data_IF_789772576527
#
_entry.id   IF_789772576527
#
_cell.length_a   1.000
_cell.length_b   1.000
_cell.length_c   1.000
_cell.angle_alpha   90.00
_cell.angle_beta   90.00
_cell.angle_gamma   90.00
#
_symmetry.space_group_name_H-M   'P 1'
#
loop_
_entity.id
_entity.type
_entity.pdbx_description
1 polymer ?
#
# COMPACT_ATOMS: atom_id res chain seq x y z
N UNK A 1 -36.78 25.09 6.45
CA UNK A 1 -36.79 23.82 6.53
C UNK A 1 -35.39 23.48 5.06
N UNK A 2 -35.25 24.53 4.59
CA UNK A 2 -34.08 24.79 3.95
C UNK A 2 -32.94 25.20 4.48
N UNK A 3 -32.81 25.75 5.58
CA UNK A 3 -31.64 26.27 6.11
C UNK A 3 -31.02 25.36 7.25
N UNK A 4 -32.01 24.19 7.78
CA UNK A 4 -31.90 23.58 8.83
C UNK A 4 -31.12 22.05 8.09
N UNK A 5 -31.38 22.07 6.65
CA UNK A 5 -31.15 20.73 6.04
C UNK A 5 -29.24 21.25 5.61
N UNK A 6 -28.89 22.36 5.37
CA UNK A 6 -27.76 23.05 5.01
C UNK A 6 -26.70 22.95 5.79
N UNK A 7 -27.29 22.97 7.14
CA UNK A 7 -26.56 23.22 8.37
C UNK A 7 -26.33 21.54 8.72
N UNK A 8 -27.57 20.73 8.52
CA UNK A 8 -27.12 18.86 8.66
C UNK A 8 -26.11 18.71 7.98
N UNK A 9 -25.96 18.96 6.23
CA UNK A 9 -25.01 19.03 5.34
C UNK A 9 -23.66 19.53 5.61
N UNK A 10 -23.85 20.34 6.19
CA UNK A 10 -22.06 21.06 6.81
C UNK A 10 -21.49 20.14 8.26
N UNK A 11 -22.39 20.06 8.87
CA UNK A 11 -22.26 19.13 10.34
C UNK A 11 -21.66 17.94 9.97
N UNK A 12 -22.10 17.02 8.56
CA UNK A 12 -21.20 15.46 8.34
C UNK A 12 -20.63 16.07 7.58
N UNK A 13 -20.27 16.99 7.25
CA UNK A 13 -19.13 17.39 5.99
C UNK A 13 -17.92 17.77 6.99
N UNK A 14 -18.03 18.82 8.13
CA UNK A 14 -16.70 18.29 9.38
C UNK A 14 -16.51 17.11 10.43
N UNK A 15 -17.52 16.39 9.99
CA UNK A 15 -17.16 15.05 10.71
C UNK A 15 -15.95 14.12 10.33
N UNK A 16 -15.34 14.53 8.64
CA UNK A 16 -14.22 13.94 8.11
C UNK A 16 -12.71 14.62 8.44
N UNK A 17 -13.11 15.45 9.45
CA UNK A 17 -11.52 16.07 9.59
C UNK A 17 -11.26 15.47 10.83
N UNK A 18 -11.69 14.80 11.93
CA UNK A 18 -11.03 13.81 12.97
C UNK A 18 -10.16 13.02 12.09
N UNK A 19 -9.39 12.71 12.56
CA UNK A 19 -8.03 11.64 12.20
C UNK A 19 -8.57 10.19 12.91
N UNK A 20 -9.82 9.29 12.47
CA UNK A 20 -10.08 8.42 12.44
C UNK A 20 -8.88 7.12 12.60
N UNK A 21 -8.63 6.78 13.63
CA UNK A 21 -7.74 5.45 13.36
C UNK A 21 -8.66 4.19 13.13
N UNK A 22 -8.96 3.68 11.64
CA UNK A 22 -9.73 3.72 11.25
C UNK A 22 -9.42 1.73 11.16
N UNK A 23 -8.21 1.63 10.42
CA UNK A 23 -7.34 0.26 11.11
C UNK A 23 -6.10 0.01 12.78
N UNK A 24 -7.59 -0.04 13.28
CA UNK A 24 -6.48 -0.05 14.77
C UNK A 24 -6.19 -1.96 14.72
N UNK A 25 -5.36 -1.79 15.47
CA UNK A 25 -5.04 -3.32 15.77
C UNK A 25 -6.08 -4.11 16.23
N UNK A 26 -6.11 -5.60 15.94
CA UNK A 26 -7.31 -6.63 15.85
C UNK A 26 -7.52 -6.28 14.40
N UNK A 27 -9.88 -6.68 14.79
CA UNK A 27 -10.18 -6.97 13.75
C UNK A 27 -11.18 -5.26 13.21
N UNK A 28 -10.55 -4.87 11.85
CA UNK A 28 -11.31 -4.18 11.02
C UNK A 28 -12.65 -4.79 10.28
N UNK A 29 -13.63 -4.27 10.03
CA UNK A 29 -14.81 -4.12 9.53
C UNK A 29 -15.62 -3.16 8.85
N UNK A 30 -15.25 -4.00 7.15
CA UNK A 30 -16.09 -3.18 6.17
C UNK A 30 -17.54 -3.83 6.16
N UNK A 31 -18.07 -3.05 5.61
CA UNK A 31 -19.67 -3.94 4.49
C UNK A 31 -19.23 -5.06 3.99
N UNK A 32 -18.46 -5.16 3.17
CA UNK A 32 -17.83 -6.13 2.28
C UNK A 32 -16.89 -7.17 2.84
N UNK A 33 -16.13 -6.67 3.74
CA UNK A 33 -14.46 -7.22 3.78
C UNK A 33 -14.22 -6.94 5.24
N UNK A 34 -13.53 -7.97 5.93
CA UNK A 34 -13.16 -8.07 7.66
C UNK A 34 -11.59 -8.35 7.23
N UNK A 35 -10.82 -7.70 7.88
CA UNK A 35 -9.45 -7.47 7.95
C UNK A 35 -9.08 -7.50 9.59
N UNK A 36 -8.07 -8.06 9.34
CA UNK A 36 -7.08 -8.52 10.61
C UNK A 36 -6.00 -7.73 10.51
N UNK A 37 -5.85 -6.68 11.49
CA UNK A 37 -4.27 -6.12 11.58
C UNK A 37 -3.73 -6.50 12.73
N UNK A 38 -2.23 -6.12 12.95
CA UNK A 38 -1.19 -6.50 13.76
C UNK A 38 -0.22 -5.61 13.71
N UNK A 39 0.72 -5.66 14.21
CA UNK A 39 1.72 -5.46 14.24
C UNK A 39 3.15 -6.18 13.59
N UNK A 40 3.76 -5.85 12.35
CA UNK A 40 4.98 -6.86 12.13
C UNK A 40 6.24 -7.01 13.20
N UNK A 41 6.30 -8.04 13.71
CA UNK A 41 7.36 -7.96 14.82
C UNK A 41 8.51 -7.32 14.75
N UNK A 42 9.10 -7.33 13.55
CA UNK A 42 10.57 -6.83 13.60
C UNK A 42 10.45 -5.34 13.28
N UNK A 43 9.62 -4.67 12.97
CA UNK A 43 9.68 -3.06 12.93
C UNK A 43 7.56 -2.50 13.17
N UNK A 44 8.29 -1.98 14.33
CA UNK A 44 7.06 -1.83 15.24
C UNK A 44 6.35 -0.29 14.36
N UNK A 45 7.09 -0.01 13.70
CA UNK A 45 6.34 1.43 12.93
C UNK A 45 5.55 0.74 12.18
N UNK A 46 5.48 -0.36 11.57
CA UNK A 46 4.88 -1.49 10.74
C UNK A 46 3.07 -2.01 11.09
N UNK A 47 2.06 -1.73 10.14
CA UNK A 47 1.07 -2.38 10.44
C UNK A 47 0.69 -3.36 9.15
N UNK A 48 0.53 -4.78 9.62
CA UNK A 48 -0.17 -5.35 8.36
C UNK A 48 -1.41 -5.59 8.42
N UNK A 49 -1.99 -5.36 7.50
CA UNK A 49 -3.81 -5.46 6.95
C UNK A 49 -3.74 -6.71 6.15
N UNK A 50 -4.52 -7.27 6.79
CA UNK A 50 -4.49 -8.76 6.04
C UNK A 50 -6.28 -9.60 5.81
N UNK A 51 -6.28 -9.43 5.03
CA UNK A 51 -8.17 -10.00 4.33
C UNK A 51 -8.01 -11.22 5.09
N UNK A 52 -9.58 -11.27 6.18
CA UNK A 52 -9.65 -12.76 6.72
C UNK A 52 -9.91 -14.05 6.35
N UNK A 53 -9.88 -12.95 4.92
CA UNK A 53 -10.89 -13.79 3.73
C UNK A 53 -10.17 -14.23 2.56
N UNK A 54 -8.63 -14.35 2.79
CA UNK A 54 -8.01 -14.51 2.19
C UNK A 54 -7.63 -16.27 1.95
N UNK A 55 -8.03 -17.01 0.98
CA UNK A 55 -8.47 -18.59 1.00
C UNK A 55 -6.75 -18.92 1.61
N UNK A 56 -5.57 -18.80 1.43
CA UNK A 56 -4.03 -18.59 1.50
C UNK A 56 -3.29 -18.49 2.85
N UNK A 57 -3.31 -18.87 3.92
CA UNK A 57 -2.88 -18.21 4.83
C UNK A 57 -1.36 -19.57 5.14
N UNK A 58 -0.36 -19.87 3.63
CA UNK A 58 0.66 -20.42 3.42
C UNK A 58 1.58 -18.94 3.60
N UNK A 59 2.48 -19.13 5.03
CA UNK A 59 3.58 -18.20 5.30
C UNK A 59 4.22 -18.14 4.64
N UNK A 60 4.40 -17.33 3.46
CA UNK A 60 5.65 -17.50 2.53
C UNK A 60 6.37 -16.30 3.19
N UNK A 61 8.17 -16.34 2.54
CA UNK A 61 8.82 -15.80 2.82
C UNK A 61 8.89 -14.25 1.62
N UNK A 62 9.14 -13.29 1.89
CA UNK A 62 9.06 -11.93 0.98
C UNK A 62 10.56 -11.88 0.59
N UNK A 63 11.34 -12.10 0.12
CA UNK A 63 12.82 -12.12 -0.32
C UNK A 63 12.77 -10.63 -0.72
N UNK A 64 13.98 -10.43 -0.35
CA UNK A 64 14.97 -9.06 -0.75
C UNK A 64 15.86 -9.40 -1.56
N UNK A 65 16.04 -9.72 -2.60
CA UNK A 65 16.71 -9.43 -3.99
C UNK A 65 17.98 -8.37 -3.94
N UNK A 66 18.34 -7.66 -2.81
CA UNK A 66 19.18 -6.47 -3.03
C UNK A 66 19.31 -5.55 -4.25
N UNK A 67 18.22 -5.88 -5.36
CA UNK A 67 18.03 -5.10 -5.97
C UNK A 67 16.82 -5.14 -6.73
N UNK A 68 16.16 -3.80 -7.37
CA UNK A 68 14.59 -3.74 -7.92
C UNK A 68 14.60 -3.91 -9.35
N UNK A 69 14.07 -4.58 -9.58
CA UNK A 69 13.41 -5.72 -11.03
C UNK A 69 12.97 -4.32 -11.58
N UNK A 70 13.04 -3.71 -13.01
CA UNK A 70 12.27 -3.40 -14.18
C UNK A 70 10.94 -3.37 -13.98
N UNK A 71 10.68 -5.37 -13.93
CA UNK A 71 9.47 -5.67 -13.74
C UNK A 71 8.76 -5.55 -12.38
N UNK A 72 9.18 -5.64 -11.57
CA UNK A 72 8.54 -4.95 -10.25
C UNK A 72 8.21 -3.03 -10.14
N UNK A 73 9.01 -2.35 -11.18
CA UNK A 73 8.48 -0.97 -11.50
C UNK A 73 7.85 -1.12 -12.37
N UNK A 74 6.99 -2.26 -13.42
CA UNK A 74 6.18 -1.78 -14.78
C UNK A 74 4.54 -2.55 -13.86
N UNK A 75 4.82 -3.12 -12.85
CA UNK A 75 3.59 -3.90 -11.50
C UNK A 75 3.80 -2.62 -10.93
N UNK A 76 3.95 -1.98 -10.17
CA UNK A 76 3.95 -0.32 -9.14
C UNK A 76 3.35 0.27 -10.02
N UNK A 77 3.93 0.84 -11.38
CA UNK A 77 2.46 1.70 -12.10
C UNK A 77 1.60 1.21 -12.44
N UNK A 78 1.14 -0.14 -12.60
CA UNK A 78 0.01 -0.72 -12.82
C UNK A 78 -0.69 -0.17 -11.64
N UNK A 79 0.09 -0.82 -10.38
CA UNK A 79 -0.99 -0.23 -9.25
C UNK A 79 -1.55 1.09 -8.79
N UNK A 80 -0.15 2.06 -8.83
CA UNK A 80 0.03 3.27 -8.73
C UNK A 80 -1.65 4.02 -9.85
N UNK A 81 -1.22 3.55 -11.14
CA UNK A 81 -2.80 3.86 -11.74
C UNK A 81 -3.85 3.41 -11.63
N UNK A 82 -4.20 2.68 -10.74
CA UNK A 82 -4.84 1.71 -9.88
C UNK A 82 -5.63 2.36 -8.63
N UNK A 83 -4.49 2.62 -7.60
CA UNK A 83 -4.59 3.56 -6.99
C UNK A 83 -5.04 5.58 -7.42
N UNK A 84 -4.70 5.90 -7.89
CA UNK A 84 -5.16 7.28 -8.90
C UNK A 84 -6.82 7.08 -9.45
N UNK A 85 -6.86 5.95 -9.54
CA UNK A 85 -8.70 6.06 -10.28
C UNK A 85 -9.49 5.77 -8.97
N UNK A 86 -8.98 5.09 -8.00
CA UNK A 86 -9.66 5.08 -6.68
C UNK A 86 -9.68 6.24 -5.80
N UNK A 87 -8.43 7.09 -5.69
CA UNK A 87 -8.45 8.44 -5.11
C UNK A 87 -9.07 9.42 -5.62
N UNK A 88 -9.55 10.42 -4.96
CA UNK A 88 -9.90 11.67 -5.36
C UNK A 88 -9.22 12.89 -5.78
N UNK A 89 -9.25 13.64 -6.35
CA UNK A 89 -8.26 15.01 -6.76
C UNK A 89 -7.53 15.78 -5.62
N UNK A 90 -8.04 15.80 -4.48
CA UNK A 90 -7.96 16.42 -2.99
C UNK A 90 -6.95 15.25 -2.13
N UNK A 91 -7.30 14.08 -2.80
CA UNK A 91 -6.39 12.66 -1.56
C UNK A 91 -4.85 12.48 -2.50
N UNK A 92 -5.02 12.44 -4.11
CA UNK A 92 -4.14 12.89 -4.43
C UNK A 92 -3.13 13.96 -4.66
N UNK A 93 -3.27 15.42 -4.12
CA UNK A 93 -3.22 16.67 -3.70
C UNK A 93 -2.54 16.27 -2.18
N UNK A 94 -3.52 15.76 -1.64
CA UNK A 94 -2.54 15.30 -0.44
C UNK A 94 -1.58 14.43 -0.07
N UNK A 95 -1.31 13.81 -0.54
CA UNK A 95 -0.29 12.71 -0.65
C UNK A 95 0.95 13.88 -1.31
N UNK A 96 0.58 14.11 -2.63
CA UNK A 96 1.97 14.88 -3.15
C UNK A 96 2.09 16.29 -1.86
N UNK A 97 1.75 16.62 -1.04
CA UNK A 97 1.61 17.65 -0.05
C UNK A 97 2.45 17.34 1.40
N UNK A 98 2.00 15.98 1.44
CA UNK A 98 2.44 14.84 2.62
C UNK A 98 4.18 14.38 2.70
N UNK A 99 4.10 14.67 0.43
CA UNK A 99 5.53 13.80 0.32
C UNK A 99 6.94 15.11 0.58
N UNK A 100 6.16 16.31 0.17
CA UNK A 100 6.93 17.33 0.20
C UNK A 100 7.04 17.81 1.85
N UNK A 101 6.51 17.75 2.79
CA UNK A 101 6.56 17.99 4.10
C UNK A 101 7.53 17.01 4.71
N UNK A 102 8.04 15.58 4.01
CA UNK A 102 9.26 14.57 4.23
C UNK A 102 8.19 13.78 5.38
N UNK A 103 7.33 13.71 5.26
CA UNK A 103 5.93 12.69 5.78
C UNK A 103 6.40 11.13 4.33
N UNK A 104 6.33 10.26 5.73
CA UNK A 104 6.05 8.79 4.91
C UNK A 104 4.64 8.42 4.92
N UNK A 105 4.31 8.01 3.12
CA UNK A 105 3.03 7.69 3.15
C UNK A 105 2.81 6.50 2.12
N UNK A 106 3.52 6.21 1.87
CA UNK A 106 3.81 4.55 1.13
C UNK A 106 2.56 3.98 1.14
N UNK A 107 1.95 3.17 0.02
CA UNK A 107 1.13 2.30 -0.16
C UNK A 107 1.96 1.06 -0.34
N UNK A 108 2.32 0.24 0.42
CA UNK A 108 3.14 -1.04 0.32
C UNK A 108 2.10 -2.20 0.25
N UNK A 109 2.55 -3.31 -0.74
CA UNK A 109 1.40 -4.31 -1.04
C UNK A 109 2.14 -5.26 -1.32
N UNK A 110 1.62 -6.80 -0.77
CA UNK A 110 1.92 -8.20 -0.98
C UNK A 110 1.31 -8.53 -1.38
N UNK A 111 1.59 -9.26 -2.71
CA UNK A 111 1.70 -10.00 -3.97
C UNK A 111 1.73 -11.46 -4.05
N UNK A 112 0.99 -12.46 -4.11
CA UNK A 112 0.96 -13.70 -4.38
C UNK A 112 0.66 -14.47 -5.99
N UNK A 113 1.59 -14.93 -6.78
CA UNK A 113 1.22 -15.54 -7.91
C UNK A 113 1.36 -17.22 -8.44
N UNK A 114 0.50 -16.96 -9.50
CA UNK A 114 0.41 -18.67 -9.28
C UNK A 114 1.37 -18.81 -10.48
N UNK A 115 2.62 -19.30 -10.12
CA UNK A 115 3.68 -19.38 -11.27
C UNK A 115 3.07 -20.32 -12.41
N UNK A 116 2.45 -21.29 -12.13
CA UNK A 116 1.97 -22.22 -13.36
C UNK A 116 1.12 -21.61 -14.54
N UNK A 117 0.36 -20.53 -13.97
CA UNK A 117 -0.76 -19.76 -14.50
C UNK A 117 -0.28 -18.16 -14.79
N UNK A 118 1.03 -18.04 -14.68
CA UNK A 118 1.56 -16.90 -14.71
C UNK A 118 0.80 -15.69 -14.26
N UNK A 119 -0.23 -15.46 -13.44
CA UNK A 119 -0.76 -14.67 -13.06
C UNK A 119 -0.65 -14.44 -11.62
N UNK A 120 -1.49 -12.79 -11.28
CA UNK A 120 -1.33 -12.66 -10.14
C UNK A 120 -2.56 -13.05 -9.26
N UNK A 121 -2.02 -13.88 -7.99
CA UNK A 121 -3.41 -14.78 -7.49
C UNK A 121 -4.37 -14.02 -6.42
N UNK A 122 -3.53 -13.27 -5.59
CA UNK A 122 -4.21 -12.93 -4.42
C UNK A 122 -2.95 -11.29 -4.12
N UNK A 123 -3.55 -10.46 -3.46
CA UNK A 123 -3.07 -9.57 -2.19
C UNK A 123 -2.85 -10.56 -1.15
N UNK A 124 -1.70 -10.80 -0.28
CA UNK A 124 -1.68 -11.48 0.96
C UNK A 124 -2.04 -10.52 1.92
N UNK A 125 -1.15 -9.11 2.17
CA UNK A 125 -1.97 -8.49 2.63
C UNK A 125 -1.14 -6.65 2.43
N UNK A 126 -1.41 -5.45 2.93
CA UNK A 126 -0.98 -4.39 2.82
C UNK A 126 -0.36 -4.30 4.05
N UNK A 127 0.97 -3.46 3.96
CA UNK A 127 1.92 -2.74 5.37
C UNK A 127 1.84 -1.11 4.77
N UNK A 128 1.36 -0.50 5.83
CA UNK A 128 1.32 0.62 6.22
C UNK A 128 1.90 0.98 7.15
N UNK A 129 2.58 2.60 7.12
CA UNK A 129 3.70 2.82 8.42
C UNK A 129 2.40 3.15 9.53
N UNK A 130 2.85 3.26 10.50
CA UNK A 130 2.09 4.16 11.78
C UNK A 130 3.36 4.72 12.68
N UNK A 131 3.95 6.13 12.39
CA UNK A 131 4.54 6.76 12.95
C UNK A 131 4.06 7.51 14.11
N UNK A 132 3.17 7.62 14.20
CA UNK A 132 2.41 8.10 15.53
C UNK A 132 2.71 6.88 16.82
N UNK A 133 1.87 6.14 16.24
CA UNK A 133 2.21 4.72 17.26
C UNK A 133 3.43 4.29 17.40
N UNK A 134 4.02 4.42 16.56
CA UNK A 134 5.89 3.57 16.93
C UNK A 134 6.52 4.93 18.24
N UNK A 135 6.14 6.34 18.15
CA UNK A 135 6.12 7.18 19.02
C UNK A 135 5.76 7.09 20.12
N UNK A 136 4.95 6.87 20.38
CA UNK A 136 3.61 6.87 21.65
C UNK A 136 4.48 5.73 22.32
N UNK A 137 4.94 4.77 21.93
CA UNK A 137 5.53 3.87 22.59
C UNK A 137 7.01 3.78 23.17
N UNK A 138 7.76 5.46 22.54
CA UNK A 138 8.89 5.34 23.46
C UNK A 138 8.41 6.17 24.35
N UNK A 139 9.39 6.22 25.63
CA UNK A 139 9.53 7.09 26.42
C UNK A 139 9.58 8.91 25.99
N UNK A 140 8.19 9.44 26.67
CA UNK A 140 8.59 11.21 26.10
C UNK A 140 9.50 11.55 25.72
N UNK A 141 10.68 11.60 26.20
CA UNK A 141 12.12 12.47 25.63
C UNK A 141 12.19 11.64 24.49
N UNK A 142 12.07 10.76 24.06
CA UNK A 142 12.58 10.03 22.90
C UNK A 142 11.17 10.22 21.61
N UNK A 143 10.35 10.97 22.00
CA UNK A 143 9.22 11.40 21.09
C UNK A 143 9.36 12.02 20.06
N UNK A 144 10.37 13.13 20.11
CA UNK A 144 10.65 14.40 19.50
C UNK A 144 11.08 14.61 17.89
N UNK A 145 11.12 13.32 17.56
CA UNK A 145 11.36 12.86 15.98
C UNK A 145 9.81 12.03 15.32
N UNK A 146 8.82 11.94 16.03
CA UNK A 146 7.31 11.57 15.58
C UNK A 146 6.62 12.42 15.63
N UNK A 147 5.20 11.97 14.75
CA UNK A 147 4.38 13.11 15.04
C UNK A 147 3.75 13.23 16.13
N UNK A 148 2.99 14.34 16.69
CA UNK A 148 2.33 14.96 17.89
C UNK A 148 1.06 14.13 17.70
N UNK A 149 0.54 13.82 16.50
CA UNK A 149 -0.99 13.48 16.39
C UNK A 149 -1.41 11.92 14.95
N UNK A 150 -1.87 11.49 15.15
CA UNK A 150 -2.39 10.31 14.67
C UNK A 150 -2.80 11.02 12.99
N UNK A 151 -2.12 10.87 12.41
CA UNK A 151 -2.43 11.25 10.95
C UNK A 151 -1.92 10.51 9.76
N UNK A 152 -2.09 9.36 9.85
CA UNK A 152 -1.78 8.61 8.56
C UNK A 152 -3.00 7.73 7.73
N UNK A 153 -2.72 7.99 5.82
CA UNK A 153 -3.51 8.55 5.54
C UNK A 153 -3.93 7.34 5.15
N UNK A 154 -3.35 6.12 4.86
CA UNK A 154 -3.64 4.29 4.43
C UNK A 154 -4.23 4.01 5.32
N UNK A 155 -3.82 4.24 6.87
CA UNK A 155 -4.24 3.77 8.14
C UNK A 155 -5.87 4.25 7.97
N UNK A 156 -6.51 4.79 7.74
CA UNK A 156 -7.54 6.30 7.81
C UNK A 156 -8.37 6.03 6.30
N UNK A 157 -8.10 5.49 5.58
CA UNK A 157 -8.71 5.05 4.09
C UNK A 157 -10.07 4.06 5.02
N UNK A 158 -11.70 4.08 4.34
CA UNK A 158 -12.21 3.07 4.51
C UNK A 158 -12.20 1.75 3.74
N UNK A 159 -12.53 0.94 4.71
CA UNK A 159 -12.24 -0.72 4.58
C UNK A 159 -12.42 -1.06 3.12
N UNK A 160 -14.00 -0.77 2.69
CA UNK A 160 -14.66 -1.70 1.57
C UNK A 160 -14.32 -0.93 0.50
N UNK A 161 -13.40 0.44 0.54
CA UNK A 161 -12.14 0.88 -1.02
C UNK A 161 -11.14 0.51 -0.83
N UNK A 162 -10.49 0.11 0.67
CA UNK A 162 -9.46 -0.69 0.37
C UNK A 162 -9.06 -1.99 -0.46
N UNK A 163 -10.68 -2.71 -0.01
CA UNK A 163 -11.12 -3.93 -0.69
C UNK A 163 -11.44 -3.64 -1.94
N UNK A 164 -12.00 -2.91 -2.62
CA UNK A 164 -12.32 -2.50 -3.55
C UNK A 164 -10.69 -2.29 -4.45
N UNK A 165 -9.75 -1.71 -3.81
CA UNK A 165 -8.49 -1.58 -4.42
C UNK A 165 -7.64 -3.08 -4.68
N UNK A 166 -7.91 -4.07 -3.42
CA UNK A 166 -7.53 -5.00 -3.48
C UNK A 166 -8.24 -5.81 -4.86
N UNK A 167 -9.19 -5.89 -5.13
CA UNK A 167 -9.54 -7.10 -6.17
C UNK A 167 -9.53 -6.05 -7.07
N UNK A 168 -9.12 -5.09 -7.25
CA UNK A 168 -8.70 -4.44 -8.79
C UNK A 168 -7.08 -4.27 -9.24
N UNK A 169 -6.72 -4.75 -7.96
CA UNK A 169 -4.75 -4.78 -7.97
C UNK A 169 -4.62 -6.69 -8.89
N UNK A 170 -5.81 -7.37 -7.96
CA UNK A 170 -5.75 -9.04 -8.48
C UNK A 170 -6.36 -8.89 -10.18
N UNK A 171 -7.16 -8.42 -10.40
CA UNK A 171 -8.09 -8.51 -11.78
C UNK A 171 -7.12 -7.99 -12.74
N UNK A 172 -6.75 -6.72 -12.16
CA UNK A 172 -6.32 -5.57 -12.89
C UNK A 172 -4.47 -5.34 -13.65
N UNK A 173 -3.72 -6.45 -12.66
CA UNK A 173 -2.47 -6.42 -12.92
C UNK A 173 -2.16 -7.38 -13.58
N UNK A 174 -1.26 -6.97 -14.47
CA UNK A 174 -0.91 -8.38 -15.34
C UNK A 174 1.05 -8.54 -15.11
N UNK A 175 1.34 -9.60 -14.89
CA UNK A 175 2.64 -10.13 -14.93
C UNK A 175 3.51 -9.57 -15.89
N UNK A 176 4.61 -9.10 -16.19
CA UNK A 176 6.03 -8.91 -17.26
C UNK A 176 5.97 -10.33 -17.37
N UNK A 177 6.76 -10.68 -18.99
CA UNK A 177 6.87 -11.84 -18.98
C UNK A 177 7.98 -12.32 -18.90
N UNK A 178 8.81 -11.68 -18.16
CA UNK A 178 10.17 -12.41 -17.97
C UNK A 178 9.89 -12.23 -16.19
N UNK A 179 9.57 -12.19 -15.27
CA UNK A 179 9.77 -12.00 -13.85
C UNK A 179 10.54 -13.09 -13.38
N UNK A 180 11.95 -12.70 -12.76
CA UNK A 180 12.64 -13.32 -12.24
C UNK A 180 12.31 -14.28 -11.54
N UNK A 181 12.64 -15.44 -11.21
CA UNK A 181 12.45 -16.63 -10.90
C UNK A 181 12.16 -16.82 -8.90
N UNK A 182 12.79 -15.65 -7.96
CA UNK A 182 12.95 -15.48 -6.91
C UNK A 182 11.02 -14.68 -6.54
N UNK A 183 10.77 -13.63 -7.38
CA UNK A 183 9.16 -13.33 -7.34
C UNK A 183 8.29 -14.18 -8.08
N UNK A 184 8.43 -15.51 -8.46
CA UNK A 184 7.35 -16.50 -8.94
C UNK A 184 7.31 -17.07 -7.67
N UNK A 185 8.07 -17.23 -7.06
CA UNK A 185 8.16 -18.26 -6.17
C UNK A 185 7.34 -18.48 -4.89
N UNK A 186 7.89 -17.19 -4.79
CA UNK A 186 7.70 -16.54 -2.69
C UNK A 186 6.56 -15.24 -3.31
N UNK A 187 6.45 -14.41 -2.18
CA UNK A 187 5.51 -13.65 -1.73
C UNK A 187 6.49 -12.61 -2.58
N UNK A 188 6.15 -11.48 -3.07
CA UNK A 188 7.18 -10.07 -2.86
C UNK A 188 5.83 -8.85 -2.81
N UNK A 189 6.55 -7.84 -2.06
CA UNK A 189 6.42 -6.48 -1.87
C UNK A 189 6.55 -5.77 -2.96
N UNK A 190 5.10 -5.03 -3.23
CA UNK A 190 5.67 -3.60 -4.37
C UNK A 190 5.09 -2.52 -3.76
N UNK A 191 6.13 -1.35 -3.76
CA UNK A 191 6.32 0.13 -3.03
C UNK A 191 6.07 1.10 -4.08
N UNK A 192 4.96 1.54 -3.32
CA UNK A 192 4.00 2.84 -4.56
C UNK A 192 4.58 3.83 -3.11
N UNK A 193 5.04 4.91 -4.00
CA UNK A 193 5.49 6.11 -3.51
C UNK A 193 4.17 7.41 -3.94
N UNK A 194 4.09 8.45 -2.47
CA UNK A 194 2.86 9.82 -3.01
C UNK A 194 3.54 9.97 -4.19
N UNK A 195 5.10 10.28 -4.60
CA UNK A 195 5.57 10.66 -6.35
C UNK A 195 5.16 10.41 -7.34
N UNK A 196 4.69 8.92 -7.37
CA UNK A 196 4.32 8.14 -8.61
C UNK A 196 2.62 8.22 -8.00
N UNK A 197 1.94 8.74 -7.65
CA UNK A 197 0.80 8.54 -7.52
C UNK A 197 0.13 9.92 -8.54
N UNK A 198 0.77 10.91 -8.00
CA UNK A 198 0.25 12.32 -8.47
C UNK A 198 -0.07 12.93 -10.15
N UNK A 199 0.35 12.03 -11.17
CA UNK A 199 0.17 12.43 -12.15
C UNK A 199 -0.01 11.06 -13.15
N UNK A 200 -1.36 11.15 -14.28
CA UNK A 200 -1.32 9.68 -14.65
C UNK A 200 -0.75 9.68 -16.44
N UNK A 201 -0.64 11.02 -16.65
CA UNK A 201 0.54 10.90 -17.32
C UNK A 201 1.70 10.43 -17.47
N UNK A 202 2.81 11.10 -16.24
CA UNK A 202 3.97 10.29 -16.30
C UNK A 202 3.66 8.89 -15.57
N UNK A 203 3.05 8.11 -14.79
CA UNK A 203 2.40 6.95 -14.19
C UNK A 203 2.64 5.96 -15.85
N UNK A 204 2.17 6.55 -16.68
CA UNK A 204 1.86 5.53 -17.94
C UNK A 204 3.75 5.57 -18.72
N UNK A 205 3.99 6.92 -18.89
CA UNK A 205 5.45 7.19 -19.09
C UNK A 205 6.64 6.30 -18.60
N UNK A 206 6.73 6.25 -16.87
CA UNK A 206 7.21 5.62 -16.17
C UNK A 206 7.12 4.22 -16.19
N UNK A 207 6.36 3.36 -16.82
CA UNK A 207 6.01 2.25 -17.18
C UNK A 207 5.85 1.81 -18.48
N UNK A 208 5.98 2.66 -19.73
CA UNK A 208 6.46 2.71 -20.69
C UNK A 208 8.26 2.41 -20.87
N UNK A 209 8.91 3.44 -20.44
CA UNK A 209 9.93 3.24 -19.73
C UNK A 209 10.54 1.73 -19.23
N UNK A 210 9.73 1.80 -18.04
CA UNK A 210 10.10 0.25 -17.02
C UNK A 210 9.82 -1.16 -18.50
N UNK A 211 8.74 -1.36 -19.47
CA UNK A 211 8.52 -2.20 -19.79
C UNK A 211 9.81 -2.00 -21.12
N UNK A 212 10.35 -1.18 -22.24
CA UNK A 212 11.22 -1.03 -22.99
C UNK A 212 12.50 -1.78 -21.68
N UNK A 213 12.79 -1.22 -20.77
CA UNK A 213 14.07 -1.93 -19.83
C UNK A 213 13.92 -2.90 -19.75
N UNK A 214 12.79 -3.64 -18.91
CA UNK A 214 13.06 -5.33 -18.82
C UNK A 214 12.92 -6.35 -19.65
N UNK A 215 12.58 -5.10 -21.06
CA UNK A 215 12.20 -6.71 -22.13
C UNK A 215 14.07 -6.70 -22.62
N UNK A 216 14.92 -5.33 -22.23
CA UNK A 216 16.22 -5.64 -22.79
C UNK A 216 17.46 -6.05 -21.44
N UNK A 217 17.11 -6.17 -20.27
CA UNK A 217 17.70 -6.21 -19.00
C UNK A 217 17.72 -7.58 -18.66
N UNK A 218 18.25 -8.47 -19.16
CA UNK A 218 18.27 -9.75 -17.77
C UNK A 218 19.40 -9.12 -16.24
N UNK A 219 18.47 -8.65 -15.62
CA UNK A 219 19.12 -8.39 -14.42
C UNK A 219 18.66 -9.59 -13.41
N UNK A 220 20.15 -10.27 -12.90
CA UNK A 220 20.87 -11.03 -11.79
C UNK A 220 20.39 -10.62 -10.09
N UNK A 221 19.59 -11.04 -9.23
CA UNK A 221 19.42 -10.15 -7.90
C UNK A 221 20.28 -10.76 -7.25
N UNK A 222 21.00 -10.40 -6.28
CA UNK A 222 22.41 -9.90 -5.62
C UNK A 222 21.81 -10.65 -3.97
N UNK A 223 22.91 -11.27 -2.81
CA UNK A 223 23.00 -10.31 -2.09
C UNK A 223 22.13 -9.74 -1.29
N UNK A 224 20.98 -9.82 -1.32
CA UNK A 224 19.95 -8.34 -0.19
C UNK A 224 20.06 -8.41 1.08
N UNK A 225 19.28 -7.54 1.75
CA UNK A 225 18.86 -7.76 3.32
C UNK A 225 18.26 -8.53 3.53
N UNK A 226 18.12 -9.51 4.74
CA UNK A 226 17.73 -10.24 5.27
C UNK A 226 15.94 -10.49 4.91
N UNK A 227 15.40 -12.16 4.48
CA UNK A 227 13.96 -11.90 3.62
C UNK A 227 13.21 -11.16 4.90
N UNK A 228 11.88 -10.90 4.25
CA UNK A 228 10.91 -10.52 5.86
C UNK A 228 9.66 -11.49 5.81
N UNK A 229 9.85 -12.04 7.41
CA UNK A 229 8.90 -13.08 7.76
C UNK A 229 7.46 -12.15 7.92
N UNK A 230 6.01 -12.36 6.87
CA UNK A 230 4.88 -11.23 7.30
C UNK A 230 4.36 -12.43 8.66
#
# INVERSE_FOLDING_TARGET
>A
MKRIVLLFAALFSVSMLFSQEVFRLGTVKGEYVTYKVREQKDVPTRWIVRNVHNPDTAIKIVPNPGVIFSQEKDIEMQIAKILHEHLSAEELLEMKTREKEGGVCWFEVILRVDRNKYKLLQVTCFRFCNKYMAGMRRPPEKRQDYPASYNDFWLNIDPDRLHAIEKDIVKRVVLPEKMPEILLTDDFNILIMPRDLGDIKKIKEERKKAIERWKKEDVKPRAGWPPMIL
#
